data_IF_588280529659
#
_entry.id   IF_588280529659
#
_cell.length_a   1.000
_cell.length_b   1.000
_cell.length_c   1.000
_cell.angle_alpha   90.00
_cell.angle_beta   90.00
_cell.angle_gamma   90.00
#
_symmetry.space_group_name_H-M   'P 1'
#
loop_
_entity.id
_entity.type
_entity.pdbx_description
1 polymer ?
#
# COMPACT_ATOMS: atom_id res chain seq x y z
N UNK A 1 -14.09 12.44 -14.24
CA UNK A 1 -14.06 10.88 -13.25
C UNK A 1 -12.59 10.50 -12.63
N UNK A 2 -11.78 10.65 -11.81
CA UNK A 2 -10.88 9.95 -11.61
C UNK A 2 -10.90 8.40 -11.21
N UNK A 3 -9.93 7.60 -11.57
CA UNK A 3 -10.14 5.85 -11.06
C UNK A 3 -11.41 5.71 -9.41
N UNK A 4 -12.06 4.54 -9.53
CA UNK A 4 -12.93 4.55 -8.40
C UNK A 4 -11.93 3.58 -7.73
N UNK A 5 -12.32 3.97 -6.01
CA UNK A 5 -11.18 3.33 -5.29
C UNK A 5 -10.77 1.99 -5.27
N UNK A 6 -11.84 1.24 -6.19
CA UNK A 6 -11.47 0.16 -6.15
C UNK A 6 -10.30 -0.21 -6.89
N UNK A 7 -10.28 0.79 -8.22
CA UNK A 7 -9.52 0.06 -9.65
C UNK A 7 -7.69 0.69 -9.08
N UNK A 8 -7.84 1.31 -8.22
CA UNK A 8 -6.65 2.05 -7.94
C UNK A 8 -6.36 0.52 -6.99
N UNK A 9 -6.72 0.14 -6.06
CA UNK A 9 -6.55 -0.62 -4.97
C UNK A 9 -6.01 -1.74 -5.91
N UNK A 10 -6.17 -2.18 -6.91
CA UNK A 10 -6.03 -3.43 -7.76
C UNK A 10 -4.78 -2.90 -8.70
N UNK A 11 -4.92 -1.78 -8.75
CA UNK A 11 -3.64 -1.54 -9.89
C UNK A 11 -2.52 -1.57 -8.96
N UNK A 12 -2.40 -0.76 -7.71
CA UNK A 12 -1.39 -0.95 -6.23
C UNK A 12 -1.09 -2.02 -5.90
N UNK A 13 -2.20 -2.78 -5.59
CA UNK A 13 -1.63 -3.77 -5.03
C UNK A 13 -0.51 -4.97 -6.10
N UNK A 14 -1.25 -4.97 -7.25
CA UNK A 14 -0.85 -5.69 -8.53
C UNK A 14 0.87 -5.01 -8.70
N UNK A 15 1.22 -3.92 -8.75
CA UNK A 15 2.11 -2.91 -8.96
C UNK A 15 3.02 -3.64 -7.72
N UNK A 16 2.76 -3.90 -6.34
CA UNK A 16 3.41 -3.73 -5.01
C UNK A 16 3.98 -5.71 -5.33
N UNK A 17 2.89 -6.59 -5.88
CA UNK A 17 3.48 -7.74 -6.34
C UNK A 17 4.59 -7.76 -7.21
N UNK A 18 4.13 -7.02 -8.18
CA UNK A 18 5.32 -6.99 -9.57
C UNK A 18 6.41 -6.56 -9.04
N UNK A 19 6.64 -5.11 -8.79
CA UNK A 19 7.57 -4.94 -8.45
C UNK A 19 8.44 -5.73 -7.25
N UNK A 20 8.07 -6.06 -5.97
CA UNK A 20 8.47 -6.52 -5.13
C UNK A 20 9.19 -8.02 -5.69
N UNK A 21 8.43 -8.36 -6.68
CA UNK A 21 8.65 -9.92 -7.41
C UNK A 21 9.91 -10.01 -8.20
N UNK A 22 9.80 -8.74 -8.96
CA UNK A 22 10.83 -8.52 -10.19
C UNK A 22 12.14 -8.01 -9.52
N UNK A 23 12.35 -7.27 -8.10
CA UNK A 23 13.38 -7.01 -7.40
C UNK A 23 13.89 -8.33 -6.73
N UNK A 24 12.80 -8.91 -5.88
CA UNK A 24 13.01 -10.32 -5.58
C UNK A 24 13.92 -11.57 -6.31
N UNK A 25 13.51 -11.74 -7.75
CA UNK A 25 13.84 -12.10 -8.86
C UNK A 25 15.55 -11.67 -8.74
N UNK A 26 15.36 -10.39 -9.66
CA UNK A 26 16.97 -10.28 -9.49
C UNK A 26 17.94 -10.04 -8.47
N UNK A 27 17.62 -10.27 -7.04
CA UNK A 27 18.31 -10.49 -5.94
C UNK A 27 17.94 -11.50 -5.74
N UNK A 28 17.81 -12.72 -6.24
CA UNK A 28 18.31 -14.38 -6.51
C UNK A 28 19.20 -14.55 -7.68
N UNK A 29 18.87 -13.70 -8.67
CA UNK A 29 19.61 -14.10 -10.15
C UNK A 29 21.26 -13.81 -9.76
N UNK A 30 21.29 -12.52 -9.09
CA UNK A 30 22.33 -11.68 -8.74
C UNK A 30 23.58 -12.86 -7.85
N UNK A 31 25.01 -12.68 -8.76
CA UNK A 31 25.85 -13.37 -8.29
C UNK A 31 26.03 -12.65 -6.78
N UNK A 32 27.30 -13.90 -6.40
CA UNK A 32 27.66 -13.10 -5.23
C UNK A 32 28.70 -12.21 -5.12
N UNK A 33 28.35 -11.63 -5.84
CA UNK A 33 29.67 -10.53 -5.73
C UNK A 33 28.84 -9.12 -6.33
N UNK A 34 27.14 -9.15 -5.79
CA UNK A 34 26.86 -8.16 -6.24
C UNK A 34 27.09 -6.83 -5.63
N UNK A 35 27.44 -5.93 -6.16
CA UNK A 35 27.88 -4.69 -5.38
C UNK A 35 26.60 -3.55 -4.86
N UNK A 36 27.00 -2.82 -3.58
CA UNK A 36 25.99 -1.90 -2.98
C UNK A 36 25.53 -0.93 -4.33
N UNK A 37 26.36 -0.91 -4.99
CA UNK A 37 25.78 0.13 -6.34
C UNK A 37 24.40 -0.44 -7.04
N UNK A 38 24.85 -1.45 -7.39
CA UNK A 38 23.17 -2.53 -8.25
C UNK A 38 22.68 -2.46 -7.77
N UNK A 39 22.46 -2.77 -6.22
CA UNK A 39 21.27 -2.90 -5.37
C UNK A 39 20.47 -1.43 -5.21
N UNK A 40 21.93 -0.08 -5.07
CA UNK A 40 21.12 1.03 -4.88
C UNK A 40 20.25 1.48 -5.93
N UNK A 41 20.82 0.88 -7.64
CA UNK A 41 20.20 1.24 -8.89
C UNK A 41 18.83 0.11 -8.46
N UNK A 42 18.40 -0.67 -8.23
CA UNK A 42 17.29 -1.62 -8.23
C UNK A 42 16.56 -0.75 -7.50
N UNK A 43 16.47 -0.06 -6.13
CA UNK A 43 16.13 0.85 -5.20
C UNK A 43 15.74 1.78 -6.08
N UNK A 44 16.68 2.69 -6.64
CA UNK A 44 16.10 3.68 -7.57
C UNK A 44 15.01 3.38 -8.19
N UNK A 45 14.83 2.43 -8.99
CA UNK A 45 14.12 2.13 -10.17
C UNK A 45 12.81 1.81 -9.49
N UNK A 46 12.78 0.76 -8.43
CA UNK A 46 11.58 0.94 -7.41
C UNK A 46 10.89 2.10 -6.71
N UNK A 47 11.73 3.10 -6.56
CA UNK A 47 11.44 4.76 -6.24
C UNK A 47 10.73 5.13 -7.35
N UNK A 48 11.21 4.95 -8.52
CA UNK A 48 10.43 6.03 -9.84
C UNK A 48 9.55 5.50 -10.20
N UNK A 49 9.47 3.32 -9.82
CA UNK A 49 8.06 3.05 -10.47
C UNK A 49 6.73 3.80 -9.24
N UNK A 50 7.15 3.67 -7.72
CA UNK A 50 6.14 4.07 -7.05
C UNK A 50 5.84 5.57 -7.10
N UNK A 51 7.05 6.23 -7.49
CA UNK A 51 6.54 7.79 -7.81
C UNK A 51 5.12 7.86 -9.10
N UNK A 52 5.37 7.06 -10.06
CA UNK A 52 4.94 7.66 -11.21
C UNK A 52 3.27 6.85 -10.57
N UNK A 53 3.25 5.49 -9.68
CA UNK A 53 1.95 5.50 -9.04
C UNK A 53 0.79 6.43 -8.09
N UNK A 54 2.28 6.99 -7.70
CA UNK A 54 1.72 8.15 -6.74
C UNK A 54 1.18 9.55 -7.60
N UNK A 55 1.83 9.83 -9.07
CA UNK A 55 1.35 10.72 -9.15
C UNK A 55 -0.16 10.33 -9.90
N UNK A 56 -0.12 8.93 -10.67
CA UNK A 56 -0.95 9.07 -11.20
C UNK A 56 -2.66 8.92 -10.41
N UNK A 57 -2.34 9.05 -9.11
CA UNK A 57 -3.18 8.65 -8.36
C UNK A 57 -3.94 9.98 -7.52
N UNK A 58 -2.25 10.86 -7.43
CA UNK A 58 -2.84 12.32 -6.73
C UNK A 58 -2.53 13.14 -7.85
N UNK A 59 -2.69 13.14 -8.96
CA UNK A 59 -1.93 14.45 -9.60
C UNK A 59 -3.77 14.96 -9.79
N UNK A 60 -3.88 16.23 -9.72
CA UNK A 60 -5.05 16.78 -10.07
C UNK A 60 -5.47 16.87 -11.39
N UNK A 61 -4.93 17.07 -12.49
CA UNK A 61 -5.31 16.45 -13.20
C UNK A 61 -5.76 15.45 -14.20
N UNK A 62 -5.61 14.66 -13.31
CA UNK A 62 -6.53 13.13 -12.98
C UNK A 62 -7.52 12.48 -12.60
N UNK A 63 -7.86 13.55 -11.92
CA UNK A 63 -9.03 13.51 -11.00
C UNK A 63 -8.28 13.14 -9.96
N UNK A 64 -7.31 13.85 -8.85
CA UNK A 64 -6.88 13.34 -7.69
C UNK A 64 -7.59 13.23 -6.79
N UNK A 65 -7.77 11.89 -6.09
CA UNK A 65 -8.20 11.33 -5.00
C UNK A 65 -7.40 11.39 -3.25
N UNK A 66 -7.91 12.00 -2.45
CA UNK A 66 -7.17 12.17 -1.36
C UNK A 66 -7.09 11.10 -0.53
N UNK A 67 -8.18 10.49 -0.41
CA UNK A 67 -7.72 9.06 0.43
C UNK A 67 -7.28 8.22 -0.40
N UNK A 68 -6.98 7.69 -1.85
CA UNK A 68 -6.43 7.00 -2.74
C UNK A 68 -4.72 7.59 -2.85
N UNK A 69 -4.43 8.99 -2.33
CA UNK A 69 -3.18 9.77 -2.24
C UNK A 69 -2.07 9.43 -0.88
N UNK A 70 -3.12 9.39 0.24
CA UNK A 70 -2.60 8.80 1.51
C UNK A 70 -2.31 7.65 1.69
N UNK A 71 -3.34 6.44 0.55
CA UNK A 71 -3.11 5.40 0.61
C UNK A 71 -1.71 4.96 -0.40
N UNK A 72 -1.70 5.13 -1.22
CA UNK A 72 -0.58 4.93 -2.07
C UNK A 72 0.66 5.26 -1.71
N UNK A 73 0.76 6.57 -1.20
CA UNK A 73 2.26 7.00 -0.75
C UNK A 73 2.73 6.34 0.74
N UNK A 74 1.57 6.34 1.77
CA UNK A 74 2.20 5.54 2.55
C UNK A 74 2.25 4.24 2.64
N UNK A 75 1.39 3.51 1.93
CA UNK A 75 1.90 2.22 1.52
C UNK A 75 3.25 1.37 0.77
N UNK A 76 3.26 2.70 -0.09
CA UNK A 76 4.60 2.66 -0.89
C UNK A 76 5.77 3.26 -0.22
N UNK A 77 5.81 3.65 0.40
CA UNK A 77 6.68 3.93 1.55
C UNK A 77 6.87 3.08 2.76
N UNK A 78 5.56 2.34 3.24
CA UNK A 78 6.20 1.60 4.22
C UNK A 78 7.24 0.23 2.90
N UNK A 79 6.35 -0.28 2.28
CA UNK A 79 6.99 -1.61 1.12
C UNK A 79 8.27 -1.17 0.58
N UNK A 80 8.35 0.09 0.64
CA UNK A 80 10.18 0.79 0.37
C UNK A 80 11.10 0.30 2.15
N UNK A 81 10.64 0.54 2.92
CA UNK A 81 11.03 0.33 4.46
C UNK A 81 11.12 -1.05 4.38
N UNK A 82 10.06 -1.64 3.54
CA UNK A 82 10.72 -3.17 4.13
C UNK A 82 11.25 -3.90 3.27
N UNK A 83 11.12 -3.28 1.58
CA UNK A 83 12.46 -3.69 0.99
C UNK A 83 14.21 -3.58 1.45
N UNK A 84 13.88 -2.51 1.71
CA UNK A 84 15.71 -1.87 2.96
C UNK A 84 15.89 -3.10 3.61
N UNK A 85 14.91 -3.19 3.85
CA UNK A 85 15.04 -4.48 5.28
C UNK A 85 14.94 -3.31 6.83
N UNK A 86 15.22 -2.56 6.49
CA UNK A 86 14.34 -1.21 7.91
C UNK A 86 13.57 -1.69 8.74
N UNK A 87 13.86 -1.41 9.86
CA UNK A 87 12.72 -1.76 11.01
C UNK A 87 11.24 -1.06 11.20
N UNK A 88 10.39 -1.53 11.04
CA UNK A 88 8.80 -0.51 10.96
C UNK A 88 9.02 -0.36 12.22
N UNK A 89 10.08 1.02 12.54
CA UNK A 89 9.47 1.67 13.87
C UNK A 89 8.82 3.07 13.83
N UNK A 90 8.26 3.57 15.25
CA UNK A 90 7.61 4.65 14.85
C UNK A 90 8.29 6.02 14.68
N UNK A 91 9.46 6.01 14.25
CA UNK A 91 10.37 7.30 13.99
C UNK A 91 9.92 7.61 12.57
N UNK A 92 10.35 6.04 12.04
CA UNK A 92 9.87 5.69 10.11
C UNK A 92 8.15 5.67 9.99
N UNK A 93 7.72 5.39 10.77
CA UNK A 93 5.72 5.55 10.62
C UNK A 93 5.84 7.23 10.46
N UNK A 94 6.37 7.91 11.42
CA UNK A 94 6.20 9.37 11.50
C UNK A 94 7.12 10.12 10.23
N UNK A 95 8.09 9.29 9.63
CA UNK A 95 8.09 9.77 8.68
C UNK A 95 7.61 9.95 7.33
N UNK A 96 6.87 8.71 7.34
CA UNK A 96 6.08 8.29 6.54
C UNK A 96 5.04 9.24 6.44
N UNK A 97 4.26 9.35 7.64
CA UNK A 97 3.20 10.56 7.99
C UNK A 97 3.90 11.65 7.14
N UNK A 98 4.90 12.25 7.80
CA UNK A 98 4.96 13.57 7.13
C UNK A 98 5.72 13.64 5.67
N UNK A 99 6.10 12.38 5.33
CA UNK A 99 6.08 12.75 3.80
C UNK A 99 4.84 12.49 2.73
N UNK A 100 3.60 11.50 3.30
CA UNK A 100 2.28 11.52 2.83
C UNK A 100 1.86 12.91 2.88
N UNK A 101 1.53 13.99 4.66
CA UNK A 101 1.58 15.09 4.31
C UNK A 101 2.21 16.52 3.01
N UNK A 102 3.46 16.09 3.20
CA UNK A 102 3.96 16.82 2.38
C UNK A 102 3.87 16.87 1.12
N UNK A 103 3.66 15.48 0.25
CA UNK A 103 2.73 15.26 -0.98
C UNK A 103 1.68 15.77 -0.72
N UNK A 104 0.69 15.35 -0.55
CA UNK A 104 -0.73 16.24 0.01
C UNK A 104 -0.63 17.63 -0.11
N UNK A 105 0.29 18.38 0.48
CA UNK A 105 0.19 19.44 0.22
C UNK A 105 0.73 20.26 -0.98
N UNK A 106 2.10 19.55 -1.30
CA UNK A 106 1.95 19.82 -2.96
C UNK A 106 0.93 19.93 -3.31
N UNK A 107 0.18 18.64 -3.79
CA UNK A 107 -0.98 18.78 -4.60
C UNK A 107 -2.08 19.33 -4.66
N UNK A 108 -2.20 19.51 -3.02
CA UNK A 108 -3.41 20.84 -2.66
C UNK A 108 -3.07 22.16 -3.19
N UNK A 109 -1.65 22.58 -3.18
CA UNK A 109 -1.19 23.59 -4.07
C UNK A 109 -1.75 23.92 -5.06
N UNK A 110 -1.40 22.57 -5.62
CA UNK A 110 -1.16 22.61 -7.41
C UNK A 110 -2.66 22.31 -7.53
N UNK A 111 -3.68 21.92 -6.80
CA UNK A 111 -5.31 22.20 -7.33
C UNK A 111 -5.58 23.71 -7.12
N UNK A 112 -5.29 24.41 -5.97
CA UNK A 112 -5.53 25.38 -5.87
C UNK A 112 -5.33 26.52 -6.91
N UNK A 113 -4.08 26.12 -7.75
CA UNK A 113 -3.92 27.02 -9.09
C UNK A 113 -4.78 27.22 -10.01
N UNK A 114 -5.87 25.69 -9.95
CA UNK A 114 -7.08 25.72 -10.87
C UNK A 114 -7.86 26.76 -10.85
N UNK A 115 -8.93 26.95 -11.85
CA UNK A 115 -10.04 27.78 -11.66
C UNK A 115 -10.92 26.58 -10.93
N UNK A 116 -11.98 27.88 -9.84
CA UNK A 116 -12.72 27.30 -8.71
C UNK A 116 -13.61 26.04 -9.40
N UNK A 117 -13.95 25.92 -10.58
CA UNK A 117 -14.76 24.66 -11.51
C UNK A 117 -14.01 23.67 -11.17
N UNK A 118 -12.70 23.45 -11.55
CA UNK A 118 -11.77 22.48 -12.15
C UNK A 118 -11.11 22.51 -11.31
N UNK A 119 -11.57 22.60 -10.02
CA UNK A 119 -10.52 21.96 -8.24
C UNK A 119 -11.34 21.06 -8.27
N UNK A 120 -10.28 20.03 -7.76
CA UNK A 120 -11.22 18.36 -7.69
C UNK A 120 -11.36 18.69 -5.69
N UNK A 121 -11.92 17.50 -5.39
CA UNK A 121 -12.13 17.28 -3.95
C UNK A 121 -11.04 17.50 -2.48
N UNK A 122 -9.30 17.97 -3.36
CA UNK A 122 -8.45 18.03 -2.34
C UNK A 122 -8.52 19.65 -2.22
N UNK A 123 -8.46 20.63 -3.39
CA UNK A 123 -8.63 22.25 -3.48
C UNK A 123 -9.65 22.44 -2.57
N UNK A 124 -11.24 21.93 -3.47
CA UNK A 124 -11.85 22.46 -2.06
C UNK A 124 -12.34 22.08 -0.49
N UNK A 125 -11.21 21.10 -0.19
CA UNK A 125 -11.24 20.84 0.83
C UNK A 125 -10.25 21.42 1.76
N UNK A 126 -9.17 21.92 1.01
CA UNK A 126 -8.21 22.72 1.48
C UNK A 126 -8.97 24.50 1.58
N UNK A 127 -9.60 25.19 0.48
CA UNK A 127 -10.29 25.94 0.55
C UNK A 127 -11.53 26.34 1.67
N UNK A 128 -12.37 25.39 2.20
CA UNK A 128 -12.90 24.92 2.66
C UNK A 128 -12.52 25.02 4.65
N UNK A 129 -10.92 24.68 4.39
CA UNK A 129 -10.13 24.55 5.79
C UNK A 129 -9.75 25.61 5.94
N UNK A 130 -9.24 26.78 5.05
CA UNK A 130 -8.73 27.94 5.27
C UNK A 130 -8.94 29.33 4.91
N UNK A 131 -10.92 28.70 4.44
CA UNK A 131 -12.01 29.65 4.83
C UNK A 131 -12.44 30.09 6.01
N UNK A 132 -13.31 30.60 5.82
CA UNK A 132 -14.29 30.78 7.29
C UNK A 132 -14.52 29.29 7.94
N UNK A 133 -15.12 28.36 8.04
CA UNK A 133 -15.37 27.37 8.42
C UNK A 133 -14.37 27.04 9.17
N UNK A 134 -12.96 27.06 8.63
CA UNK A 134 -11.71 26.72 9.68
C UNK A 134 -11.92 25.01 9.66
N UNK A 135 -11.11 25.11 10.95
CA UNK A 135 -10.93 23.45 11.67
C UNK A 135 -11.93 23.01 11.60
N UNK A 136 -13.21 23.54 12.31
CA UNK A 136 -14.54 22.96 12.33
C UNK A 136 -15.06 22.23 11.07
N UNK A 137 -14.42 22.80 9.36
CA UNK A 137 -15.53 22.14 8.35
C UNK A 137 -14.44 20.73 8.17
N UNK A 138 -13.04 20.97 8.08
CA UNK A 138 -12.37 19.40 7.82
C UNK A 138 -12.77 18.74 9.16
N UNK A 139 -13.36 18.73 10.80
CA UNK A 139 -13.85 17.87 11.68
C UNK A 139 -15.22 17.15 10.89
N UNK A 140 -15.58 18.05 10.19
CA UNK A 140 -17.49 17.59 9.85
C UNK A 140 -17.00 16.78 8.70
N UNK A 141 -16.26 17.22 7.82
CA UNK A 141 -16.11 16.13 6.49
C UNK A 141 -15.44 14.75 7.00
N UNK A 142 -14.71 14.56 8.21
CA UNK A 142 -13.88 13.53 9.35
C UNK A 142 -15.08 13.03 9.58
N UNK A 143 -16.06 13.12 10.68
CA UNK A 143 -17.00 12.85 11.21
C UNK A 143 -18.57 12.52 10.15
N UNK A 144 -18.15 12.29 8.91
CA UNK A 144 -19.73 12.00 8.06
C UNK A 144 -18.76 11.38 7.58
N UNK A 145 -17.66 11.10 7.52
CA UNK A 145 -16.59 10.14 6.79
C UNK A 145 -16.52 8.66 7.57
N UNK A 146 -16.47 9.18 8.75
CA UNK A 146 -16.07 7.81 9.80
C UNK A 146 -17.62 7.48 10.10
N UNK A 147 -18.61 8.21 9.82
CA UNK A 147 -19.78 7.65 10.22
C UNK A 147 -20.78 6.71 9.01
N UNK A 148 -20.35 7.49 7.79
CA UNK A 148 -19.85 6.31 6.30
C UNK A 148 -19.52 4.87 6.85
N UNK A 149 -18.77 5.11 6.84
CA UNK A 149 -17.59 3.88 7.19
C UNK A 149 -18.07 3.40 8.28
N UNK A 150 -18.57 3.67 9.49
CA UNK A 150 -19.37 2.59 10.27
C UNK A 150 -20.77 2.23 9.79
N UNK A 151 -21.36 3.05 9.37
CA UNK A 151 -22.59 2.48 8.95
C UNK A 151 -22.44 1.12 7.82
N UNK A 152 -21.74 1.21 6.94
CA UNK A 152 -20.84 0.23 5.96
C UNK A 152 -20.58 -0.91 7.41
N UNK A 153 -19.36 -0.54 7.89
CA UNK A 153 -19.03 -1.80 8.98
C UNK A 153 -20.25 -2.38 9.84
N UNK A 154 -21.30 -1.90 10.03
CA UNK A 154 -22.54 -2.42 10.99
C UNK A 154 -23.04 -3.17 10.35
N UNK A 155 -23.78 -2.65 9.36
CA UNK A 155 -24.98 -3.02 8.35
C UNK A 155 -24.70 -4.83 7.57
N UNK A 156 -23.24 -4.96 7.41
CA UNK A 156 -22.59 -6.00 6.84
C UNK A 156 -21.99 -7.26 7.58
N UNK A 157 -22.24 -8.29 6.77
CA UNK A 157 -21.02 -9.65 8.01
C UNK A 157 -19.91 -9.15 7.28
N UNK A 158 -19.23 -8.83 6.13
CA UNK A 158 -18.22 -8.38 6.09
C UNK A 158 -17.25 -7.54 7.03
N UNK A 159 -18.30 -6.52 7.56
CA UNK A 159 -17.67 -5.90 8.87
C UNK A 159 -16.84 -6.47 9.89
N UNK A 160 -16.89 -7.71 9.91
CA UNK A 160 -16.51 -8.71 11.50
C UNK A 160 -15.25 -9.49 10.58
N UNK A 161 -15.63 -10.14 9.24
CA UNK A 161 -15.03 -11.22 8.37
C UNK A 161 -13.15 -10.26 8.28
N UNK A 162 -13.37 -9.03 7.19
CA UNK A 162 -12.29 -8.38 6.62
C UNK A 162 -11.71 -8.04 7.93
N UNK A 163 -11.84 -7.50 9.30
CA UNK A 163 -10.81 -7.21 10.39
C UNK A 163 -10.45 -8.57 10.64
N UNK A 164 -11.06 -9.49 10.88
CA UNK A 164 -10.60 -10.53 11.75
C UNK A 164 -9.60 -11.36 10.51
N UNK A 165 -9.91 -11.05 9.01
CA UNK A 165 -8.86 -11.55 8.15
C UNK A 165 -7.40 -11.06 8.00
N UNK A 166 -7.42 -9.42 8.40
CA UNK A 166 -6.48 -8.12 8.31
C UNK A 166 -5.91 -8.81 9.89
N UNK A 167 -6.50 -8.95 10.80
CA UNK A 167 -5.74 -9.34 12.21
C UNK A 167 -5.06 -10.41 12.05
N UNK A 168 -5.53 -11.49 11.36
CA UNK A 168 -4.98 -12.88 11.01
C UNK A 168 -3.70 -12.85 10.50
N UNK A 169 -3.97 -12.16 9.26
CA UNK A 169 -2.58 -11.77 8.52
C UNK A 169 -1.71 -11.03 9.33
N UNK A 170 -2.02 -10.03 10.15
CA UNK A 170 -1.19 -9.10 10.95
C UNK A 170 -0.44 -10.06 11.50
N UNK A 171 -1.17 -11.14 12.52
CA UNK A 171 -0.75 -12.19 13.34
C UNK A 171 0.01 -13.46 12.65
N UNK A 172 0.12 -13.28 11.47
CA UNK A 172 0.72 -14.48 10.81
C UNK A 172 2.39 -13.46 10.48
N UNK A 173 2.16 -12.19 9.79
CA UNK A 173 3.65 -11.59 9.45
C UNK A 173 4.24 -11.35 11.27
N UNK A 174 3.54 -11.13 12.09
CA UNK A 174 4.46 -10.73 13.79
C UNK A 174 5.14 -12.40 14.32
N UNK A 175 4.08 -13.48 14.21
CA UNK A 175 4.57 -14.62 14.44
C UNK A 175 4.54 -15.42 13.06
N UNK A 176 5.57 -16.11 12.26
CA UNK A 176 4.99 -16.58 11.08
C UNK A 176 5.38 -17.75 11.43
N UNK A 177 4.34 -19.16 11.09
CA UNK A 177 4.80 -20.19 11.24
C UNK A 177 5.83 -20.84 10.23
N UNK A 178 6.33 -21.93 10.36
CA UNK A 178 7.28 -22.55 9.84
C UNK A 178 7.75 -21.97 8.42
N UNK A 179 6.38 -22.19 7.17
CA UNK A 179 6.23 -22.78 5.98
C UNK A 179 6.26 -20.89 5.66
N UNK A 180 5.87 -19.57 6.18
CA UNK A 180 5.96 -18.66 5.73
C UNK A 180 7.43 -17.87 6.48
N UNK A 181 8.21 -18.28 7.37
CA UNK A 181 9.43 -18.06 7.77
C UNK A 181 10.29 -18.74 6.53
N UNK A 182 10.43 -19.78 6.13
CA UNK A 182 11.01 -20.54 4.98
C UNK A 182 10.90 -19.67 3.85
N UNK A 183 9.67 -19.20 3.48
CA UNK A 183 9.01 -18.23 2.42
C UNK A 183 9.80 -16.66 2.41
N UNK A 184 9.86 -16.21 3.93
CA UNK A 184 10.07 -15.29 4.16
C UNK A 184 11.84 -15.22 3.75
N UNK A 185 12.37 -15.92 4.16
CA UNK A 185 13.95 -16.03 4.13
C UNK A 185 14.60 -16.30 2.68
N UNK A 186 13.71 -17.45 1.82
CA UNK A 186 14.08 -17.82 0.92
C UNK A 186 13.67 -16.89 -0.66
N UNK A 187 12.39 -16.23 -0.35
CA UNK A 187 12.19 -15.54 -1.25
C UNK A 187 12.33 -14.08 -0.80
N UNK A 188 13.68 -13.61 -1.63
CA UNK A 188 13.65 -11.90 -1.19
C UNK A 188 12.69 -10.67 -1.59
N UNK A 189 12.30 -9.97 -1.04
CA UNK A 189 10.73 -9.01 -1.51
C UNK A 189 9.39 -9.69 -0.69
N UNK A 190 9.20 -10.84 -0.46
CA UNK A 190 8.40 -11.25 -0.57
C UNK A 190 7.34 -10.94 0.72
N UNK A 191 8.62 -10.44 2.11
CA UNK A 191 7.42 -10.14 2.79
C UNK A 191 7.64 -8.37 2.71
N UNK A 192 8.20 -7.59 1.97
CA UNK A 192 7.86 -6.30 1.92
C UNK A 192 6.35 -5.95 1.03
N UNK A 193 6.11 -7.43 -0.23
CA UNK A 193 5.05 -7.77 -0.81
C UNK A 193 3.93 -7.92 0.37
N UNK A 194 3.31 -8.47 0.86
CA UNK A 194 2.84 -8.69 2.20
C UNK A 194 2.73 -7.49 2.79
N UNK A 195 3.28 -7.36 3.82
CA UNK A 195 3.65 -5.59 4.88
C UNK A 195 2.75 -4.87 4.20
N UNK A 196 3.55 -4.34 2.28
CA UNK A 196 3.14 -3.22 1.99
C UNK A 196 1.37 -3.10 1.46
N UNK A 197 1.08 -4.37 0.91
CA UNK A 197 -0.08 -4.63 0.32
C UNK A 197 -1.06 -4.19 1.70
N UNK A 198 -0.54 -4.83 2.66
CA UNK A 198 -1.75 -5.16 3.70
C UNK A 198 -1.45 -3.96 4.51
N UNK A 199 -0.58 -3.03 4.74
CA UNK A 199 -0.46 -1.32 5.21
C UNK A 199 -1.31 -0.44 3.86
N UNK A 200 -1.14 -0.41 2.56
CA UNK A 200 -2.16 0.12 1.94
C UNK A 200 -3.20 -0.12 2.09
N UNK A 201 -3.83 -1.71 1.96
CA UNK A 201 -5.16 -2.21 2.53
C UNK A 201 -5.33 -1.22 3.41
N UNK A 202 -4.97 -1.55 5.02
CA UNK A 202 -5.57 -1.21 6.11
C UNK A 202 -5.81 0.66 5.91
N UNK A 203 -4.63 0.95 5.72
CA UNK A 203 -4.84 2.61 5.28
C UNK A 203 -5.78 2.83 4.57
N UNK A 204 -5.74 2.46 3.36
CA UNK A 204 -6.64 2.79 2.47
C UNK A 204 -8.29 2.32 2.73
N UNK A 205 -8.43 1.62 3.31
CA UNK A 205 -10.00 1.37 4.05
C UNK A 205 -10.31 1.94 5.15
N UNK A 206 -9.38 2.81 6.07
CA UNK A 206 -9.81 3.50 7.06
C UNK A 206 -10.38 4.71 6.26
N UNK A 207 -8.98 5.72 5.14
CA UNK A 207 -8.84 6.69 4.86
C UNK A 207 -10.38 6.55 3.64
N UNK A 208 -11.15 5.90 3.02
CA UNK A 208 -11.62 5.93 1.97
C UNK A 208 -13.06 5.66 2.41
N UNK A 209 -13.96 5.72 1.56
CA UNK A 209 -15.53 6.06 1.49
C UNK A 209 -15.94 4.36 1.01
N UNK A 210 -14.95 3.69 0.66
CA UNK A 210 -14.91 2.17 0.66
C UNK A 210 -14.71 1.56 1.29
N UNK A 211 -14.06 1.82 2.37
CA UNK A 211 -13.53 1.05 3.97
C UNK A 211 -13.65 -0.63 3.49
N UNK A 212 -13.91 -1.54 3.91
CA UNK A 212 -13.52 -2.69 3.95
C UNK A 212 -13.34 -3.37 2.41
N UNK A 213 -13.92 -2.73 1.42
CA UNK A 213 -13.67 -3.34 0.11
C UNK A 213 -12.38 -3.56 -0.03
N UNK A 214 -11.70 -2.48 -0.09
CA UNK A 214 -10.06 -1.88 -0.37
C UNK A 214 -9.34 -2.83 0.08
N UNK A 215 -9.01 -3.45 1.50
CA UNK A 215 -8.52 -4.59 1.71
C UNK A 215 -8.79 -5.65 0.97
N UNK A 216 -10.13 -5.90 0.77
CA UNK A 216 -10.63 -6.90 0.91
C UNK A 216 -10.41 -7.34 -1.22
N UNK A 217 -10.20 -6.20 -1.62
CA UNK A 217 -10.11 -6.22 -3.14
C UNK A 217 -8.39 -6.38 -3.53
N UNK A 218 -7.92 -6.00 -2.07
CA UNK A 218 -6.01 -6.09 -2.30
C UNK A 218 -5.98 -7.39 -2.12
N UNK A 219 -6.50 -8.29 -1.07
CA UNK A 219 -6.26 -9.15 -0.98
C UNK A 219 -6.64 -10.51 -1.96
N UNK A 220 -7.45 -10.51 -2.82
CA UNK A 220 -7.81 -11.41 -3.95
C UNK A 220 -6.62 -10.95 -4.96
N UNK A 221 -5.46 -10.68 -5.04
CA UNK A 221 -4.06 -10.90 -5.50
C UNK A 221 -3.38 -11.22 -4.55
N UNK A 222 -3.04 -10.65 -3.89
CA UNK A 222 -2.37 -10.75 -2.38
C UNK A 222 -2.38 -12.77 -2.12
N UNK A 223 -3.65 -13.28 -1.48
CA UNK A 223 -3.46 -14.41 -0.96
C UNK A 223 -3.34 -15.85 -2.11
N UNK A 224 -3.39 -15.58 -3.14
CA UNK A 224 -3.24 -16.27 -4.54
C UNK A 224 -1.68 -16.22 -4.69
N UNK A 225 -1.34 -15.30 -4.77
CA UNK A 225 -0.07 -14.94 -4.75
C UNK A 225 1.28 -15.11 -3.84
N UNK A 226 0.87 -15.07 -2.71
CA UNK A 226 1.56 -15.88 -1.38
C UNK A 226 1.13 -17.40 -1.70
N UNK A 227 -0.21 -17.77 -2.03
CA UNK A 227 0.11 -19.50 -2.08
C UNK A 227 0.52 -19.99 -2.99
N UNK A 228 0.74 -19.74 -4.07
CA UNK A 228 1.30 -19.78 -5.35
C UNK A 228 3.11 -20.54 -4.76
N UNK A 229 3.17 -19.63 -4.06
CA UNK A 229 4.95 -19.04 -3.33
C UNK A 229 5.32 -19.91 -2.48
N UNK A 230 4.10 -20.30 -1.28
CA UNK A 230 4.38 -21.42 -0.57
C UNK A 230 4.34 -22.72 -1.05
N UNK A 231 3.06 -23.18 -1.95
CA UNK A 231 3.25 -24.15 -2.90
C UNK A 231 4.30 -24.77 -3.59
N UNK A 232 5.24 -23.72 -4.26
CA UNK A 232 6.27 -24.02 -5.14
C UNK A 232 7.75 -24.01 -4.47
N UNK A 233 7.35 -23.41 -3.03
CA UNK A 233 8.94 -23.60 -2.27
C UNK A 233 8.69 -24.80 -1.67
N UNK A 234 7.69 -25.55 -1.09
CA UNK A 234 7.61 -27.16 -0.70
C UNK A 234 8.31 -27.76 -1.85
N UNK A 235 7.57 -27.89 -2.88
CA UNK A 235 7.96 -28.81 -4.06
C UNK A 235 9.31 -28.92 -4.23
N UNK A 236 9.84 -27.85 -3.87
CA UNK A 236 11.46 -27.41 -4.24
C UNK A 236 11.95 -27.66 -3.13
N UNK A 237 11.84 -28.00 -1.88
CA UNK A 237 12.61 -28.37 -0.97
C UNK A 237 12.46 -29.89 -0.71
N UNK A 238 11.18 -30.65 -1.16
CA UNK A 238 11.15 -32.23 -1.18
C UNK A 238 12.28 -32.79 -2.14
N UNK A 239 12.08 -32.09 -3.47
CA UNK A 239 13.21 -32.46 -4.30
C UNK A 239 14.42 -32.41 -4.02
N UNK A 240 14.87 -31.79 -3.10
CA UNK A 240 16.41 -31.49 -2.49
C UNK A 240 16.27 -32.40 -1.39
N UNK A 241 15.61 -33.16 -1.09
CA UNK A 241 15.62 -34.13 -0.03
C UNK A 241 15.33 -35.64 -0.26
N UNK A 242 15.37 -35.95 -1.82
CA UNK A 242 15.26 -37.00 -2.32
C UNK A 242 15.40 -36.88 -3.59
N UNK A 243 17.46 -37.48 -3.23
CA UNK A 243 18.20 -36.87 -4.50
C UNK A 243 17.94 -38.43 -5.71
N UNK A 244 17.32 -39.58 -5.26
CA UNK A 244 17.58 -40.52 -6.34
C UNK A 244 16.12 -40.99 -6.59
N UNK A 245 15.42 -39.69 -7.79
CA UNK A 245 14.31 -40.05 -9.01
C UNK A 245 14.57 -39.19 -10.03
#
# INVERSE_FOLDING_TARGET
>A
AGYGNLAWALLVAALIIAVTGIWGRRELLASPRRDQGDRRYDLAIVAGVFLLAVLAVGLPALGANVGGTISVVSGLAITMLALTGARIDLRRLVGVGVLTAGVLAVFGVLDLQRDPQDQTHLGRLIDQTLGDEGIAGLATVIERKINANLNILLSSVWALIIPAALAFLAFLIWRPPRFLRTLFQHIPGVRACVVGVLATGVIGGVVNDSGIAIPAVMLTLLLPHVAYLVVRTHDATMVATDPET
#
